data_IF_537048750032
#
_entry.id   IF_537048750032
#
_cell.length_a   1.000
_cell.length_b   1.000
_cell.length_c   1.000
_cell.angle_alpha   90.00
_cell.angle_beta   90.00
_cell.angle_gamma   90.00
#
_symmetry.space_group_name_H-M   'P 1'
#
loop_
_entity.id
_entity.type
_entity.pdbx_description
1 polymer ?
#
# COMPACT_ATOMS: atom_id res chain seq x y z
N UNK A 1 -1.42 16.01 -60.38
CA UNK A 1 -0.31 16.19 -59.86
C UNK A 1 0.66 17.24 -59.29
N UNK A 2 0.54 17.31 -58.26
CA UNK A 2 -0.36 16.42 -56.53
C UNK A 2 -0.18 17.64 -55.46
N UNK A 3 -1.31 17.48 -55.17
CA UNK A 3 -1.85 17.28 -53.64
C UNK A 3 -0.74 17.53 -52.58
N UNK A 4 -1.23 18.60 -51.54
CA UNK A 4 -0.76 18.50 -50.50
C UNK A 4 -1.37 17.18 -49.78
N UNK A 5 -0.57 16.30 -49.54
CA UNK A 5 -1.52 15.49 -47.95
C UNK A 5 -0.32 15.06 -47.05
N UNK A 6 -1.00 15.31 -46.01
CA UNK A 6 -0.14 15.42 -44.52
C UNK A 6 0.32 14.17 -44.08
N UNK A 7 1.64 13.77 -43.54
CA UNK A 7 2.22 13.31 -43.31
C UNK A 7 3.45 13.22 -41.94
N UNK A 8 3.23 14.37 -41.48
CA UNK A 8 4.02 14.15 -40.61
C UNK A 8 4.05 13.33 -39.16
N UNK A 9 4.14 12.21 -39.61
CA UNK A 9 4.53 11.52 -38.33
C UNK A 9 5.67 11.58 -37.39
N UNK A 10 4.73 12.47 -35.94
CA UNK A 10 6.39 12.84 -34.79
C UNK A 10 6.17 11.13 -34.75
N UNK A 11 7.48 10.76 -34.88
CA UNK A 11 8.45 10.24 -34.44
C UNK A 11 8.50 9.91 -32.81
N UNK A 12 7.36 8.49 -31.98
CA UNK A 12 8.29 7.91 -30.83
C UNK A 12 8.76 6.74 -30.96
N UNK A 13 10.13 6.85 -31.58
CA UNK A 13 11.10 5.93 -31.71
C UNK A 13 11.64 5.71 -30.34
N UNK A 14 12.12 4.39 -29.68
CA UNK A 14 12.98 4.27 -28.60
C UNK A 14 12.10 4.22 -27.27
N UNK A 15 12.20 3.61 -26.00
CA UNK A 15 12.27 1.91 -26.59
C UNK A 15 10.65 1.39 -25.85
N UNK A 16 10.30 0.30 -26.08
CA UNK A 16 9.10 -0.55 -25.35
C UNK A 16 7.61 -0.03 -25.90
N UNK A 17 6.79 -1.39 -25.80
CA UNK A 17 5.72 -1.44 -26.14
C UNK A 17 4.77 -0.38 -25.71
N UNK A 18 4.68 1.11 -26.53
CA UNK A 18 3.21 2.02 -25.53
C UNK A 18 2.45 1.03 -25.27
N UNK A 19 1.71 0.97 -23.99
CA UNK A 19 0.73 1.23 -23.47
C UNK A 19 -0.46 1.32 -24.08
N UNK A 20 -1.62 0.75 -24.41
CA UNK A 20 -2.61 0.96 -25.05
C UNK A 20 -3.16 2.24 -23.80
N UNK A 21 -4.19 3.50 -24.37
CA UNK A 21 -4.33 4.32 -23.60
C UNK A 21 -5.25 4.47 -22.50
N UNK A 22 -4.71 4.23 -21.16
CA UNK A 22 -5.07 4.34 -19.72
C UNK A 22 -4.71 2.92 -19.28
N UNK A 23 -3.75 2.09 -19.76
CA UNK A 23 -3.41 0.83 -19.23
C UNK A 23 -1.92 1.12 -18.30
N UNK A 24 -1.86 -0.16 -17.16
CA UNK A 24 -0.56 0.68 -16.08
C UNK A 24 0.50 -0.29 -17.43
N UNK A 25 1.65 0.04 -17.32
CA UNK A 25 3.10 -0.19 -17.77
C UNK A 25 3.72 -0.33 -16.65
N UNK A 26 4.96 -1.91 -16.55
CA UNK A 26 6.16 -1.67 -15.70
C UNK A 26 7.14 -1.09 -16.09
N UNK A 27 7.21 0.16 -15.58
CA UNK A 27 8.27 1.09 -15.73
C UNK A 27 10.09 0.36 -15.56
N UNK A 28 10.04 -0.82 -14.07
CA UNK A 28 11.37 -1.15 -13.86
C UNK A 28 11.19 -2.15 -12.60
N UNK A 29 11.62 -2.98 -12.89
CA UNK A 29 11.85 -4.15 -11.43
C UNK A 29 13.22 -3.49 -10.64
N UNK A 30 12.74 -3.54 -9.36
CA UNK A 30 14.01 -3.04 -8.17
C UNK A 30 14.10 -4.10 -7.51
N UNK A 31 15.32 -4.65 -7.39
CA UNK A 31 16.46 -5.22 -6.05
C UNK A 31 17.57 -4.09 -6.11
N UNK A 32 17.65 -4.20 -4.68
CA UNK A 32 18.41 -3.40 -4.02
C UNK A 32 19.80 -4.32 -4.13
N UNK A 33 20.95 -3.45 -4.04
CA UNK A 33 22.30 -3.97 -4.42
C UNK A 33 22.73 -4.83 -3.50
N UNK A 34 22.56 -4.97 -2.29
CA UNK A 34 22.66 -5.96 -1.31
C UNK A 34 21.66 -6.85 -0.65
N UNK A 35 20.99 -6.82 -1.62
CA UNK A 35 19.85 -8.05 -1.51
C UNK A 35 20.47 -9.82 -1.87
N UNK A 36 20.69 -10.34 -0.62
CA UNK A 36 20.88 -11.76 -1.20
C UNK A 36 19.60 -12.77 -0.95
N UNK A 37 19.56 -13.82 -0.77
CA UNK A 37 19.04 -15.23 -0.34
C UNK A 37 18.42 -15.31 0.91
N UNK A 38 16.93 -15.00 1.28
CA UNK A 38 15.86 -14.66 2.33
C UNK A 38 15.87 -13.76 3.03
N UNK A 39 16.39 -12.79 1.82
CA UNK A 39 16.34 -11.05 2.38
C UNK A 39 14.36 -10.62 2.59
N UNK A 40 13.69 -10.93 1.59
CA UNK A 40 12.25 -11.18 1.52
C UNK A 40 12.13 -10.08 0.92
N UNK A 41 13.17 -8.97 -0.44
CA UNK A 41 12.70 -7.64 -0.63
C UNK A 41 11.64 -7.64 -1.42
N UNK A 42 10.54 -6.27 -1.37
CA UNK A 42 9.76 -6.18 -1.78
C UNK A 42 8.36 -6.87 -0.66
N UNK A 43 8.98 -7.46 0.59
CA UNK A 43 7.53 -7.64 1.49
C UNK A 43 6.93 -6.60 2.12
N UNK A 44 6.85 -5.64 1.88
CA UNK A 44 6.09 -4.23 1.95
C UNK A 44 6.76 -3.25 1.24
N UNK A 45 5.67 -2.50 0.43
CA UNK A 45 5.92 -1.19 -0.43
C UNK A 45 5.00 -0.04 -0.15
N UNK A 46 5.91 1.45 0.04
CA UNK A 46 5.15 2.42 0.08
C UNK A 46 5.11 3.32 -1.51
N UNK A 47 4.67 4.23 -1.43
CA UNK A 47 5.20 5.21 -3.10
C UNK A 47 4.37 6.33 -2.53
N UNK A 48 4.97 7.54 -2.00
CA UNK A 48 4.78 9.29 -1.98
C UNK A 48 5.48 9.70 -3.37
N UNK A 49 4.89 10.82 -4.54
CA UNK A 49 5.23 10.89 -5.09
C UNK A 49 6.00 10.26 -6.01
N UNK A 50 7.55 10.74 -5.83
CA UNK A 50 9.01 10.71 -6.36
C UNK A 50 9.52 9.62 -5.32
N UNK A 51 9.06 9.25 -4.24
CA UNK A 51 9.73 8.78 -3.15
C UNK A 51 8.84 7.32 -3.07
N UNK A 52 9.79 6.42 -2.98
CA UNK A 52 9.31 4.78 -2.64
C UNK A 52 10.68 4.33 -1.52
N UNK A 53 9.47 3.38 -0.66
CA UNK A 53 10.15 2.39 0.27
C UNK A 53 9.82 1.32 0.16
N UNK A 54 10.87 0.53 -0.01
CA UNK A 54 10.58 -1.31 -0.07
C UNK A 54 11.08 -1.82 1.11
N UNK A 55 10.66 -2.71 1.88
CA UNK A 55 10.82 -3.73 2.97
C UNK A 55 11.57 -4.69 2.37
N UNK A 56 12.80 -5.18 3.43
CA UNK A 56 13.59 -6.67 2.71
C UNK A 56 13.32 -6.97 4.92
N UNK A 57 12.31 -7.84 5.03
CA UNK A 57 12.39 -8.36 6.72
C UNK A 57 12.99 -9.21 6.92
N UNK A 58 13.68 -10.31 6.02
CA UNK A 58 15.01 -11.22 6.16
C UNK A 58 16.29 -10.47 6.40
N UNK A 59 16.13 -9.38 5.38
CA UNK A 59 17.64 -8.84 5.50
C UNK A 59 18.59 -9.10 6.36
N UNK A 60 19.93 -9.34 6.46
CA UNK A 60 20.85 -9.91 7.12
C UNK A 60 21.99 -9.60 6.63
N UNK A 61 22.51 -9.40 8.13
CA UNK A 61 24.59 -8.74 7.94
C UNK A 61 25.08 -9.90 8.39
N UNK A 62 25.65 -10.51 7.63
CA UNK A 62 26.89 -11.32 7.92
C UNK A 62 26.29 -12.70 8.63
N UNK A 63 25.35 -13.18 8.43
CA UNK A 63 24.42 -14.18 8.64
C UNK A 63 23.03 -13.93 10.07
N UNK A 64 23.14 -12.72 10.44
CA UNK A 64 22.44 -12.13 11.76
C UNK A 64 20.98 -10.72 11.02
N UNK A 65 19.60 -12.00 11.02
CA UNK A 65 18.51 -11.38 10.17
C UNK A 65 18.64 -9.85 11.26
N UNK A 66 18.55 -8.52 10.96
CA UNK A 66 17.79 -7.49 11.30
C UNK A 66 16.60 -7.17 10.63
N UNK A 67 16.61 -7.58 9.23
CA UNK A 67 15.90 -6.94 8.60
C UNK A 67 16.00 -5.17 8.39
N UNK A 68 15.64 -4.58 7.07
CA UNK A 68 15.74 -3.07 6.54
C UNK A 68 14.34 -2.71 5.66
N UNK A 69 14.47 -1.60 5.63
CA UNK A 69 14.06 -0.70 4.05
C UNK A 69 15.38 -0.03 3.22
N UNK A 70 14.41 0.25 2.44
CA UNK A 70 15.33 0.85 1.07
C UNK A 70 14.72 1.84 0.33
N UNK A 71 15.35 2.93 0.20
CA UNK A 71 14.46 4.29 -0.08
C UNK A 71 14.79 4.46 -1.43
N UNK A 72 13.80 4.80 -3.02
CA UNK A 72 14.00 4.73 -4.27
C UNK A 72 13.14 6.28 -3.95
N UNK A 73 14.53 6.89 -4.70
CA UNK A 73 13.62 7.96 -5.49
C UNK A 73 13.35 7.87 -7.24
N UNK A 74 12.71 9.17 -7.84
CA UNK A 74 12.32 8.69 -9.22
C UNK A 74 13.23 10.19 -9.74
N UNK A 75 13.76 9.73 -10.71
CA UNK A 75 14.65 11.60 -11.39
C UNK A 75 14.42 10.72 -13.09
N UNK A 76 13.61 11.81 -13.44
CA UNK A 76 13.70 11.69 -15.03
C UNK A 76 13.19 9.81 -15.10
N UNK A 77 12.05 9.43 -15.03
CA UNK A 77 11.41 8.63 -14.59
C UNK A 77 12.24 7.42 -14.55
N UNK A 78 13.01 7.05 -14.17
CA UNK A 78 14.05 6.08 -12.98
C UNK A 78 13.87 5.83 -11.53
N UNK A 79 13.73 5.08 -11.52
CA UNK A 79 14.12 4.82 -9.89
C UNK A 79 15.39 4.63 -9.55
N UNK A 80 15.93 5.12 -8.35
CA UNK A 80 16.95 5.02 -8.02
C UNK A 80 17.24 5.10 -6.81
N UNK A 81 18.21 3.24 -5.91
CA UNK A 81 18.18 3.07 -4.70
C UNK A 81 19.03 4.31 -3.79
N UNK A 82 18.99 5.39 -3.22
CA UNK A 82 19.21 6.23 -2.87
C UNK A 82 19.54 5.98 -0.84
N UNK A 83 19.14 5.15 -0.34
CA UNK A 83 19.21 4.65 1.11
C UNK A 83 19.00 2.83 1.62
N UNK A 84 19.76 3.10 2.25
CA UNK A 84 19.02 1.67 3.21
C UNK A 84 19.18 2.01 4.50
N UNK A 85 17.51 2.24 5.10
CA UNK A 85 17.35 2.25 6.42
C UNK A 85 17.73 1.06 7.17
N UNK A 86 17.97 1.57 7.92
CA UNK A 86 18.71 0.66 9.38
C UNK A 86 18.36 0.99 10.77
N UNK A 87 17.95 0.43 11.62
CA UNK A 87 17.57 0.87 13.10
C UNK A 87 18.84 1.31 13.93
N UNK A 88 18.90 2.13 14.69
CA UNK A 88 20.39 2.60 15.60
C UNK A 88 20.73 1.12 16.15
N UNK A 89 19.50 0.70 16.99
CA UNK A 89 19.50 -0.08 18.04
C UNK A 89 18.92 -1.39 17.96
N UNK A 90 19.20 -1.84 16.57
CA UNK A 90 19.08 -2.89 15.69
C UNK A 90 19.46 -4.42 16.29
N UNK A 91 19.03 -5.41 16.75
CA UNK A 91 18.96 -6.39 17.14
C UNK A 91 19.15 -7.46 16.19
N UNK A 92 19.27 -8.81 16.28
CA UNK A 92 19.29 -9.91 15.79
C UNK A 92 17.76 -10.48 16.16
N UNK A 93 16.95 -10.45 15.14
CA UNK A 93 15.14 -10.96 15.17
C UNK A 93 13.99 -9.72 14.81
N UNK A 94 14.64 -8.64 15.36
CA UNK A 94 13.78 -7.11 15.35
C UNK A 94 12.27 -7.08 14.18
N UNK A 95 13.45 -7.84 13.00
CA UNK A 95 12.69 -8.25 11.57
C UNK A 95 11.87 -6.45 10.82
N UNK A 96 12.91 -5.47 11.06
CA UNK A 96 12.56 -4.30 10.88
C UNK A 96 12.17 -4.34 9.05
N UNK A 97 11.27 -3.79 8.34
CA UNK A 97 10.90 -3.57 7.19
C UNK A 97 9.42 -4.58 6.78
N UNK A 98 8.93 -5.44 7.95
CA UNK A 98 7.67 -5.93 7.35
C UNK A 98 6.48 -5.26 7.41
N UNK A 99 6.59 -3.28 7.37
CA UNK A 99 5.34 -2.84 7.62
C UNK A 99 6.08 -1.54 6.83
N UNK A 100 5.94 -0.76 5.65
CA UNK A 100 6.68 0.20 5.19
C UNK A 100 5.81 1.17 5.16
N UNK A 101 5.32 2.58 5.72
CA UNK A 101 4.76 3.88 4.83
C UNK A 101 5.73 5.27 4.77
N UNK A 102 5.17 5.86 3.44
CA UNK A 102 5.89 6.62 3.49
C UNK A 102 5.05 8.07 2.85
N UNK A 103 5.42 9.57 3.32
CA UNK A 103 5.00 10.85 2.75
C UNK A 103 5.76 11.82 2.91
N UNK A 104 5.91 12.03 1.82
CA UNK A 104 6.93 13.19 1.59
C UNK A 104 8.47 13.06 2.11
N UNK A 105 9.15 13.51 3.10
CA UNK A 105 10.37 13.40 3.50
C UNK A 105 9.92 12.69 4.67
N UNK A 106 9.21 12.15 5.17
CA UNK A 106 9.14 10.58 6.29
C UNK A 106 8.45 9.52 5.79
N UNK A 107 9.40 8.66 6.23
CA UNK A 107 8.84 7.46 6.13
C UNK A 107 8.87 6.26 7.71
N UNK A 108 8.28 5.24 7.75
CA UNK A 108 7.98 5.35 8.93
C UNK A 108 8.37 3.40 8.57
N UNK A 109 8.81 2.78 9.25
CA UNK A 109 9.00 1.68 8.90
C UNK A 109 8.92 0.61 10.18
N UNK A 110 7.97 -0.70 10.07
CA UNK A 110 7.70 -1.47 11.48
C UNK A 110 8.98 -2.31 11.41
N UNK A 111 9.02 -2.97 13.17
CA UNK A 111 9.42 -4.08 13.28
C UNK A 111 8.80 -4.70 14.59
N UNK A 112 7.67 -5.32 14.15
CA UNK A 112 6.93 -6.23 14.92
C UNK A 112 7.51 -7.36 16.42
N UNK A 113 8.93 -7.80 15.70
CA UNK A 113 9.55 -8.64 16.42
C UNK A 113 10.39 -7.78 17.63
N UNK A 114 10.82 -6.85 17.68
CA UNK A 114 11.22 -5.90 18.23
C UNK A 114 10.97 -6.63 19.88
N UNK A 115 11.98 -6.75 20.44
CA UNK A 115 11.69 -7.60 22.26
C UNK A 115 12.35 -6.34 23.53
N UNK A 116 12.70 -4.94 23.04
CA UNK A 116 12.80 -3.83 24.09
C UNK A 116 11.94 -3.51 24.88
N UNK A 117 11.01 -3.77 24.46
CA UNK A 117 9.81 -3.93 25.88
C UNK A 117 9.04 -5.17 26.38
N UNK A 118 9.67 -6.48 25.99
CA UNK A 118 8.87 -7.56 26.18
C UNK A 118 9.60 -8.69 24.57
N UNK A 119 9.47 -9.81 24.78
CA UNK A 119 8.98 -10.67 23.73
C UNK A 119 8.43 -10.69 22.32
N UNK A 120 8.84 -9.21 21.37
CA UNK A 120 7.92 -9.57 20.32
C UNK A 120 6.52 -8.44 20.66
N UNK A 121 7.31 -6.78 21.71
CA UNK A 121 6.47 -6.36 21.68
C UNK A 121 6.29 -5.16 20.88
N UNK A 122 7.26 -5.13 19.87
CA UNK A 122 7.51 -4.59 18.76
C UNK A 122 7.87 -3.23 18.27
N UNK A 123 8.17 -2.68 17.06
CA UNK A 123 8.76 -1.14 17.27
C UNK A 123 8.05 -0.71 15.75
N UNK A 124 8.23 0.39 15.90
CA UNK A 124 8.85 1.29 14.46
C UNK A 124 9.66 2.64 14.25
N UNK A 125 9.92 2.63 13.84
CA UNK A 125 11.08 3.48 13.20
C UNK A 125 10.50 4.59 12.15
N UNK A 126 10.72 6.15 12.53
CA UNK A 126 10.51 7.24 11.93
C UNK A 126 11.84 7.76 11.47
N UNK A 127 11.93 7.98 10.05
CA UNK A 127 13.13 8.16 9.41
C UNK A 127 12.93 9.48 8.41
N UNK A 128 13.70 10.52 8.66
CA UNK A 128 13.37 11.64 7.59
C UNK A 128 14.82 12.07 7.02
N UNK A 129 14.61 12.92 5.47
CA UNK A 129 15.15 12.85 4.59
C UNK A 129 15.56 14.61 4.60
N UNK A 130 16.35 14.48 4.86
CA UNK A 130 17.15 15.98 4.76
C UNK A 130 18.03 16.24 3.52
N UNK A 131 17.66 17.22 2.50
CA UNK A 131 18.18 16.78 1.30
C UNK A 131 18.40 15.22 0.57
N UNK A 132 19.26 14.61 0.48
CA UNK A 132 19.62 13.54 -0.20
C UNK A 132 19.77 12.53 0.71
N UNK A 133 20.21 12.45 2.37
CA UNK A 133 20.08 11.78 3.18
C UNK A 133 19.00 12.08 4.39
N UNK A 134 18.89 10.37 4.61
CA UNK A 134 17.89 9.64 5.56
C UNK A 134 18.50 9.15 6.57
N UNK A 135 17.80 9.90 7.84
CA UNK A 135 18.13 9.58 9.22
C UNK A 135 17.23 9.20 10.25
N UNK A 136 17.30 8.42 11.24
CA UNK A 136 16.72 7.75 11.77
C UNK A 136 16.45 9.13 13.00
N UNK A 137 15.15 9.49 12.80
CA UNK A 137 14.75 10.65 13.97
C UNK A 137 14.13 9.94 15.18
N UNK A 138 13.09 8.81 15.00
CA UNK A 138 12.93 8.25 16.57
C UNK A 138 12.44 6.99 16.26
N UNK A 139 12.78 6.12 17.56
CA UNK A 139 12.16 4.61 17.60
C UNK A 139 10.51 4.91 18.36
N UNK A 140 9.76 4.55 17.82
CA UNK A 140 8.18 4.89 18.47
C UNK A 140 8.18 3.71 19.35
N UNK A 141 7.24 3.29 20.25
CA UNK A 141 6.84 2.55 21.23
C UNK A 141 5.59 2.80 22.08
N UNK A 142 4.40 2.01 22.38
CA UNK A 142 3.34 2.18 22.67
C UNK A 142 3.87 2.56 24.01
N UNK A 143 3.10 3.27 24.66
CA UNK A 143 3.33 3.81 25.99
C UNK A 143 3.10 2.53 27.73
N UNK A 144 2.31 1.52 26.78
CA UNK A 144 1.57 0.71 27.96
C UNK A 144 2.46 -0.53 26.93
N UNK A 145 3.63 -0.33 26.52
CA UNK A 145 3.69 -2.12 25.87
C UNK A 145 4.02 -3.19 26.40
N UNK A 146 4.13 -4.28 26.26
CA UNK A 146 3.67 -5.50 26.36
C UNK A 146 4.28 -6.31 25.66
N UNK A 147 4.84 -7.53 26.10
CA UNK A 147 5.00 -8.76 25.12
C UNK A 147 4.06 -9.12 24.55
N UNK A 148 4.27 -9.54 23.32
CA UNK A 148 3.46 -9.83 22.56
C UNK A 148 1.76 -9.09 21.62
N UNK A 149 2.57 -7.82 22.34
CA UNK A 149 1.55 -6.62 21.39
C UNK A 149 1.75 -6.41 20.05
N UNK A 150 2.90 -6.95 19.77
CA UNK A 150 3.09 -6.76 17.81
C UNK A 150 3.02 -5.66 17.48
N UNK A 151 3.47 -4.45 17.96
CA UNK A 151 3.49 -2.94 17.55
C UNK A 151 4.16 -3.20 16.17
N UNK A 152 3.98 -2.26 15.45
CA UNK A 152 4.86 -2.44 14.23
C UNK A 152 4.25 -3.16 12.89
N UNK A 153 3.63 -4.35 13.17
CA UNK A 153 3.26 -5.12 12.41
C UNK A 153 2.42 -4.13 11.29
N UNK A 154 1.70 -3.47 11.47
CA UNK A 154 1.12 -2.10 10.14
C UNK A 154 2.20 -0.93 10.63
N UNK A 155 2.17 -0.01 9.72
CA UNK A 155 2.21 1.59 9.88
C UNK A 155 1.84 2.27 8.58
N UNK A 156 1.56 3.60 9.25
CA UNK A 156 0.96 4.33 8.44
C UNK A 156 1.51 5.46 8.28
N UNK A 157 1.79 6.82 7.42
CA UNK A 157 2.28 7.90 7.53
C UNK A 157 1.33 9.69 6.94
N UNK A 158 1.20 9.89 7.41
CA UNK A 158 0.71 11.27 6.02
C UNK A 158 0.61 12.53 7.15
N UNK A 159 1.92 13.69 6.32
CA UNK A 159 2.48 14.73 6.82
C UNK A 159 2.90 14.14 7.95
N UNK A 160 2.20 14.94 9.16
CA UNK A 160 2.88 14.92 10.41
C UNK A 160 2.01 13.69 11.45
N UNK A 161 1.35 13.30 10.79
CA UNK A 161 0.65 11.94 11.61
C UNK A 161 0.87 11.09 11.05
N UNK A 162 1.27 9.96 12.14
CA UNK A 162 1.62 8.33 11.80
C UNK A 162 0.79 7.31 12.91
N UNK A 163 0.66 6.32 12.11
CA UNK A 163 -0.31 5.50 12.57
C UNK A 163 0.43 4.18 12.97
N UNK A 164 0.39 3.53 14.21
CA UNK A 164 0.80 2.28 14.35
C UNK A 164 -0.21 1.07 14.80
N UNK A 165 0.03 0.19 14.00
CA UNK A 165 -0.75 -1.04 14.76
C UNK A 165 -0.22 -1.91 15.69
N UNK A 166 -0.95 -2.81 16.44
CA UNK A 166 -0.75 -3.87 17.38
C UNK A 166 -1.49 -4.69 17.70
N UNK A 167 -2.06 -5.79 16.28
CA UNK A 167 -3.36 -6.52 16.87
C UNK A 167 -2.86 -7.78 17.68
N UNK A 168 -1.65 -7.76 18.65
CA UNK A 168 -1.33 -8.98 19.83
C UNK A 168 -2.20 -8.23 21.12
N UNK A 169 -2.38 -7.18 20.92
CA UNK A 169 -2.58 -6.34 22.49
C UNK A 169 -3.58 -6.96 22.72
N UNK A 170 -4.06 -6.80 24.41
CA UNK A 170 -4.99 -7.81 24.97
C UNK A 170 -5.85 -6.92 26.16
N UNK A 171 -5.43 -5.50 25.87
CA UNK A 171 -6.27 -4.63 26.77
C UNK A 171 -7.97 -4.26 27.03
N UNK A 172 -7.85 -4.37 25.66
CA UNK A 172 -9.60 -4.85 25.63
C UNK A 172 -9.84 -6.32 25.45
N UNK A 173 -9.15 -7.36 25.81
CA UNK A 173 -9.71 -9.34 25.44
C UNK A 173 -8.11 -9.66 24.86
N UNK A 174 -8.12 -11.05 24.94
CA UNK A 174 -7.31 -11.56 24.97
C UNK A 174 -6.99 -11.33 23.37
N UNK A 175 -5.54 -10.88 22.28
CA UNK A 175 -5.35 -10.35 21.27
C UNK A 175 -6.60 -9.92 20.71
N UNK A 176 -7.36 -8.84 21.45
CA UNK A 176 -8.57 -7.90 20.62
C UNK A 176 -7.74 -6.65 20.03
N UNK A 177 -6.38 -6.65 19.96
CA UNK A 177 -5.79 -5.35 19.31
C UNK A 177 -5.84 -4.00 19.54
N UNK A 178 -4.91 -3.07 19.09
CA UNK A 178 -4.70 -1.96 19.39
C UNK A 178 -3.96 -0.98 18.05
N UNK A 179 -4.25 0.01 17.79
CA UNK A 179 -3.85 1.11 16.89
C UNK A 179 -3.22 2.37 17.89
N UNK A 180 -2.06 2.92 17.42
CA UNK A 180 -1.10 3.82 18.28
C UNK A 180 -1.08 5.32 17.71
N UNK A 181 -1.62 6.34 17.67
CA UNK A 181 -1.39 7.43 17.13
C UNK A 181 -0.29 8.24 17.41
N UNK A 182 0.74 8.76 16.68
CA UNK A 182 1.47 9.39 16.96
C UNK A 182 1.76 10.88 16.34
N UNK A 183 1.78 11.83 16.78
CA UNK A 183 1.97 13.00 16.00
C UNK A 183 3.27 13.72 16.29
N UNK A 184 3.83 14.38 14.87
CA UNK A 184 4.89 15.43 15.10
C UNK A 184 4.55 16.46 15.76
N UNK A 185 5.38 17.06 17.13
CA UNK A 185 5.70 17.98 17.75
C UNK A 185 7.12 18.91 17.74
N UNK A 186 7.33 19.33 16.53
CA UNK A 186 9.14 19.79 16.38
C UNK A 186 9.46 18.39 16.00
N UNK A 187 10.35 18.50 16.28
CA UNK A 187 11.84 17.06 16.07
C UNK A 187 11.25 15.67 16.63
N UNK A 188 10.30 15.81 17.34
CA UNK A 188 9.63 14.68 18.80
C UNK A 188 8.18 14.00 17.99
N UNK A 189 8.30 12.67 17.74
CA UNK A 189 6.89 12.39 18.01
C UNK A 189 6.57 12.05 18.63
N UNK A 190 5.29 12.36 19.04
CA UNK A 190 4.52 11.92 20.76
C UNK A 190 3.31 11.18 20.55
N UNK A 191 3.17 10.28 20.94
CA UNK A 191 1.89 8.95 21.13
C UNK A 191 0.52 9.82 21.47
N UNK A 192 -0.45 10.72 20.52
CA UNK A 192 -1.48 11.28 20.87
C UNK A 192 -2.08 10.80 21.46
N UNK A 193 -2.46 9.47 21.11
CA UNK A 193 -3.51 8.25 21.44
C UNK A 193 -3.40 7.31 21.31
N UNK A 194 -4.30 5.68 21.67
CA UNK A 194 -4.35 4.60 21.74
C UNK A 194 -5.62 4.65 21.35
N UNK A 195 -5.85 3.54 20.04
CA UNK A 195 -7.16 3.72 19.71
C UNK A 195 -7.78 2.06 19.83
N UNK A 196 -8.85 1.84 20.21
CA UNK A 196 -9.22 0.60 20.08
C UNK A 196 -11.15 0.18 19.88
N UNK A 197 -11.54 -0.42 19.14
CA UNK A 197 -12.90 -0.84 18.57
C UNK A 197 -13.60 -0.69 19.63
N UNK A 198 -14.96 0.32 19.44
CA UNK A 198 -15.84 0.53 20.42
C UNK A 198 -16.48 -0.79 20.95
N UNK A 199 -16.37 -2.17 20.07
CA UNK A 199 -17.00 -3.29 20.36
C UNK A 199 -16.04 -4.02 20.51
N UNK A 200 -14.77 -4.13 20.36
CA UNK A 200 -13.61 -4.50 20.64
C UNK A 200 -13.83 -5.93 21.70
N UNK A 201 -13.54 -7.05 21.19
CA UNK A 201 -13.70 -8.42 21.75
C UNK A 201 -12.16 -8.91 21.85
N UNK A 202 -12.14 -10.64 22.67
CA UNK A 202 -10.76 -11.09 22.05
C UNK A 202 -10.82 -11.90 20.38
N UNK A 203 -9.78 -11.58 20.41
CA UNK A 203 -9.54 -12.63 18.81
C UNK A 203 -9.57 -11.41 17.84
N UNK A 204 -10.34 -10.37 17.73
CA UNK A 204 -10.35 -9.49 16.55
C UNK A 204 -9.56 -9.35 15.74
N UNK A 205 -8.70 -9.00 16.48
CA UNK A 205 -6.89 -8.90 15.64
C UNK A 205 -7.06 -7.02 15.16
N UNK A 206 -7.94 -6.38 16.40
CA UNK A 206 -7.63 -4.81 15.85
C UNK A 206 -6.39 -3.58 15.71
N UNK A 207 -5.94 -3.35 14.47
CA UNK A 207 -4.61 -3.13 14.22
C UNK A 207 -3.84 -4.26 13.68
N UNK A 208 -4.11 -5.17 12.77
CA UNK A 208 -3.93 -5.90 12.20
C UNK A 208 -3.46 -4.70 10.78
N UNK A 209 -4.57 -4.25 10.49
CA UNK A 209 -4.07 -3.24 9.26
C UNK A 209 -4.34 -2.08 9.36
N UNK A 210 -3.52 -0.71 9.42
CA UNK A 210 -3.93 0.84 9.50
C UNK A 210 -3.45 1.41 8.24
N UNK A 211 -4.55 2.76 8.12
CA UNK A 211 -3.89 3.78 7.17
C UNK A 211 -4.25 4.57 7.63
N UNK A 212 -3.56 5.92 7.07
CA UNK A 212 -4.47 7.27 7.72
C UNK A 212 -3.70 8.31 6.54
N UNK A 213 -5.19 9.13 6.24
CA UNK A 213 -4.86 10.38 5.34
C UNK A 213 -5.30 11.87 5.87
N UNK A 214 -4.56 12.35 6.08
CA UNK A 214 -4.64 13.68 7.11
C UNK A 214 -5.48 13.70 8.43
N UNK A 215 -6.74 14.35 8.47
CA UNK A 215 -7.53 13.65 10.13
C UNK A 215 -8.32 12.39 9.62
N UNK A 216 -7.87 11.08 9.02
CA UNK A 216 -8.91 10.05 8.99
C UNK A 216 -8.03 9.40 8.87
N UNK A 217 -8.14 8.05 10.07
CA UNK A 217 -7.24 6.44 9.90
C UNK A 217 -8.61 5.54 9.77
N UNK A 218 -8.24 4.40 9.32
CA UNK A 218 -8.60 3.34 8.63
C UNK A 218 -7.74 1.92 10.00
N UNK A 219 -9.13 1.39 10.30
CA UNK A 219 -8.41 0.47 11.37
C UNK A 219 -8.51 -0.84 10.61
N UNK A 220 -8.42 -1.86 10.66
CA UNK A 220 -9.05 -3.36 9.93
C UNK A 220 -8.64 -3.86 11.93
N UNK A 221 -9.93 -4.92 11.75
CA UNK A 221 -10.21 -6.06 12.36
C UNK A 221 -10.31 -7.26 11.96
N UNK A 222 -9.58 -7.90 11.32
CA UNK A 222 -10.11 -9.11 10.03
C UNK A 222 -11.00 -10.41 10.68
N UNK A 223 -10.95 -10.45 12.33
CA UNK A 223 -11.55 -11.85 13.05
C UNK A 223 -13.11 -10.64 13.81
N UNK A 224 -13.14 -9.69 13.32
CA UNK A 224 -14.18 -9.14 14.26
C UNK A 224 -15.51 -10.23 14.13
N UNK A 225 -16.26 -10.28 15.41
CA UNK A 225 -17.44 -11.14 14.81
C UNK A 225 -18.83 -10.24 14.37
N UNK A 226 -18.70 -9.30 13.66
CA UNK A 226 -19.59 -8.33 13.32
C UNK A 226 -21.23 -8.93 13.69
N UNK A 227 -21.83 -9.15 12.18
CA UNK A 227 -23.08 -9.97 12.53
C UNK A 227 -22.88 -11.23 12.07
N UNK A 228 -21.86 -11.79 11.72
CA UNK A 228 -21.39 -12.95 11.22
C UNK A 228 -19.77 -13.15 11.73
N UNK A 229 -19.54 -14.47 12.08
CA UNK A 229 -18.71 -15.01 13.12
C UNK A 229 -17.33 -14.94 11.69
N UNK A 230 -16.18 -14.51 12.33
CA UNK A 230 -14.64 -13.96 11.61
C UNK A 230 -15.01 -13.06 9.99
N UNK A 231 -16.60 -12.54 10.12
CA UNK A 231 -16.61 -11.56 9.21
C UNK A 231 -15.52 -10.25 8.74
N UNK A 232 -15.22 -10.23 9.85
CA UNK A 232 -14.86 -9.09 10.01
C UNK A 232 -15.13 -7.67 9.50
N UNK A 233 -14.35 -6.84 10.56
CA UNK A 233 -14.14 -5.35 10.02
C UNK A 233 -13.38 -4.55 10.10
N UNK A 234 -13.74 -2.65 9.73
CA UNK A 234 -12.35 -1.75 9.78
C UNK A 234 -13.44 -0.66 10.50
N UNK A 235 -12.52 -0.06 10.93
CA UNK A 235 -13.42 1.17 11.77
C UNK A 235 -12.56 2.27 11.33
N UNK A 236 -13.27 3.57 11.29
CA UNK A 236 -12.86 4.73 10.58
C UNK A 236 -12.79 5.45 11.77
N UNK A 237 -11.76 6.34 12.14
CA UNK A 237 -11.88 7.22 13.28
C UNK A 237 -11.53 8.90 12.74
N UNK A 238 -11.84 10.16 13.07
CA UNK A 238 -11.80 11.01 12.40
C UNK A 238 -11.03 11.70 13.84
N UNK A 239 -10.09 12.88 13.53
CA UNK A 239 -9.27 13.44 13.99
C UNK A 239 -10.16 15.20 14.54
N UNK A 240 -10.46 15.28 15.64
CA UNK A 240 -10.95 17.09 15.39
C UNK A 240 -10.49 17.24 17.03
N UNK A 241 -9.74 18.83 16.67
CA UNK A 241 -9.04 19.44 17.76
C UNK A 241 -8.46 18.30 18.78
N UNK A 242 -7.82 17.41 17.67
CA UNK A 242 -6.92 16.53 18.73
C UNK A 242 -7.00 15.29 19.09
N UNK A 243 -8.33 15.03 19.07
CA UNK A 243 -9.05 13.88 19.48
C UNK A 243 -9.42 13.17 18.52
N UNK A 244 -9.03 11.83 18.58
CA UNK A 244 -9.67 11.27 17.37
C UNK A 244 -10.66 9.89 18.01
N UNK A 245 -12.11 10.18 17.24
CA UNK A 245 -13.16 9.62 17.77
C UNK A 245 -13.62 8.45 16.55
N UNK A 246 -14.40 7.47 16.45
CA UNK A 246 -14.71 6.75 15.96
C UNK A 246 -15.83 7.03 15.35
N UNK A 247 -15.64 7.04 14.26
CA UNK A 247 -17.04 7.79 13.45
C UNK A 247 -17.71 6.66 12.77
N UNK A 248 -17.44 5.26 12.22
CA UNK A 248 -18.09 4.28 11.86
C UNK A 248 -17.50 2.90 11.90
N UNK A 249 -18.26 2.06 12.17
CA UNK A 249 -17.74 1.15 11.93
C UNK A 249 -18.10 0.52 10.42
N UNK A 250 -17.31 -0.08 9.44
CA UNK A 250 -17.37 -0.78 7.90
C UNK A 250 -17.60 -1.92 7.93
N UNK A 251 -18.57 -2.42 7.43
CA UNK A 251 -19.06 -3.82 7.03
C UNK A 251 -18.92 -4.22 5.41
N UNK A 252 -18.66 -4.94 5.15
CA UNK A 252 -19.23 -6.06 3.75
C UNK A 252 -20.62 -6.20 3.81
N UNK A 253 -21.56 -5.55 2.75
CA UNK A 253 -22.97 -5.92 2.58
C UNK A 253 -23.18 -6.97 2.11
N UNK A 254 -22.52 -7.88 1.75
CA UNK A 254 -22.49 -9.31 1.75
C UNK A 254 -21.84 -10.18 2.24
N UNK A 255 -21.28 -9.56 3.57
CA UNK A 255 -20.78 -10.39 4.71
C UNK A 255 -21.08 -12.03 5.15
N UNK A 256 -19.90 -12.24 4.80
CA UNK A 256 -20.45 -14.41 5.50
C UNK A 256 -19.42 -14.02 6.11
N UNK A 257 -19.00 -15.87 6.79
CA UNK A 257 -18.40 -16.08 7.74
C UNK A 257 -17.10 -16.66 7.27
N UNK A 258 -15.90 -15.71 7.87
CA UNK A 258 -14.41 -16.11 7.53
C UNK A 258 -14.32 -15.16 6.11
N UNK A 259 -15.25 -14.09 5.44
CA UNK A 259 -14.24 -13.48 4.97
C UNK A 259 -13.46 -12.78 5.41
N UNK A 260 -12.71 -12.75 6.42
CA UNK A 260 -11.80 -11.89 6.75
C UNK A 260 -11.86 -10.34 6.59
N UNK A 261 -13.10 -9.74 6.66
CA UNK A 261 -12.97 -8.23 6.17
C UNK A 261 -12.23 -7.04 7.42
N UNK A 262 -11.27 -6.63 6.37
CA UNK A 262 -10.55 -5.83 7.22
C UNK A 262 -8.69 -6.25 7.20
N UNK A 263 -8.69 -7.54 6.42
CA UNK A 263 -7.18 -7.64 6.68
C UNK A 263 -6.53 -7.16 6.33
N UNK A 264 -6.85 -5.80 4.81
CA UNK A 264 -6.14 -4.93 4.64
C UNK A 264 -6.93 -3.31 4.61
N UNK A 265 -6.86 -2.26 4.97
CA UNK A 265 -7.10 -1.30 4.83
C UNK A 265 -6.39 -0.36 3.66
N UNK A 266 -7.31 0.79 3.20
CA UNK A 266 -6.35 1.98 2.63
C UNK A 266 -7.05 3.19 2.43
N UNK A 267 -6.86 4.46 2.70
CA UNK A 267 -7.75 5.23 3.14
C UNK A 267 -6.91 6.33 1.91
N UNK A 268 -7.41 7.56 1.17
CA UNK A 268 -7.59 8.21 0.64
C UNK A 268 -8.50 9.39 0.27
N UNK A 269 -8.37 10.25 1.38
CA UNK A 269 -9.72 11.50 1.58
C UNK A 269 -10.38 11.05 2.04
N UNK A 270 -11.65 10.99 0.93
CA UNK A 270 -13.02 10.52 1.35
C UNK A 270 -13.27 9.00 0.62
N UNK A 271 -12.44 8.44 0.03
CA UNK A 271 -12.54 7.09 -0.24
C UNK A 271 -11.39 6.16 0.33
N UNK A 272 -12.21 4.75 0.63
CA UNK A 272 -11.47 3.94 1.67
C UNK A 272 -11.65 2.40 0.64
N UNK A 273 -10.29 1.54 0.99
CA UNK A 273 -10.53 0.12 0.19
C UNK A 273 -10.30 -0.77 1.14
N UNK A 274 -11.07 -1.87 1.63
CA UNK A 274 -10.36 -2.74 2.58
C UNK A 274 -11.21 -4.11 1.96
N UNK A 275 -9.55 -5.07 2.47
CA UNK A 275 -9.62 -5.93 1.80
C UNK A 275 -10.28 -7.03 2.09
N UNK A 276 -10.98 -8.56 1.63
CA UNK A 276 -11.44 -9.87 3.06
C UNK A 276 -11.27 -10.75 1.44
N UNK A 277 -10.29 -11.62 2.52
CA UNK A 277 -9.46 -12.28 1.70
C UNK A 277 -9.92 -13.66 1.84
N UNK A 278 -10.90 -14.44 2.56
CA UNK A 278 -11.66 -14.94 2.78
C UNK A 278 -13.15 -15.39 1.94
N UNK A 279 -13.57 -14.03 1.25
CA UNK A 279 -14.42 -13.81 0.91
C UNK A 279 -14.37 -15.50 -0.51
N UNK A 280 -15.50 -16.23 -0.82
CA UNK A 280 -15.88 -17.43 -1.59
C UNK A 280 -16.36 -16.88 -2.35
N UNK A 281 -16.88 -16.07 -2.73
CA UNK A 281 -17.95 -15.94 -3.75
C UNK A 281 -17.52 -16.22 -5.34
N UNK A 282 -16.42 -16.10 -5.54
CA UNK A 282 -15.61 -16.66 -6.75
C UNK A 282 -15.09 -17.86 -6.45
N UNK A 283 -15.36 -18.81 -5.27
CA UNK A 283 -14.50 -19.92 -5.18
C UNK A 283 -13.74 -19.46 -3.53
N UNK A 284 -13.27 -21.02 -3.05
CA UNK A 284 -13.04 -21.00 -2.07
C UNK A 284 -11.70 -19.98 -1.67
N UNK A 285 -11.50 -19.22 -0.94
CA UNK A 285 -10.20 -18.24 -0.96
C UNK A 285 -9.93 -17.27 -1.85
N UNK A 286 -11.21 -16.78 -2.95
CA UNK A 286 -10.85 -16.08 -3.91
C UNK A 286 -10.68 -14.63 -3.73
N UNK A 287 -10.96 -13.88 -2.90
CA UNK A 287 -10.91 -13.34 -2.14
C UNK A 287 -11.89 -11.84 -2.86
N UNK A 288 -11.94 -10.76 -2.13
CA UNK A 288 -12.57 -9.48 -2.68
C UNK A 288 -11.68 -8.73 -1.94
N UNK A 289 -12.08 -7.12 -2.49
CA UNK A 289 -12.26 -5.52 -2.41
C UNK A 289 -13.03 -5.08 -2.01
N UNK A 290 -13.87 -3.93 -1.13
CA UNK A 290 -14.56 -3.25 -0.85
C UNK A 290 -14.35 -2.08 -0.68
N UNK A 291 -15.12 -1.34 -1.86
CA UNK A 291 -14.62 0.78 -1.97
C UNK A 291 -15.89 1.13 -1.13
N UNK A 292 -15.25 1.62 -0.13
CA UNK A 292 -16.50 2.82 0.70
C UNK A 292 -16.26 4.54 0.07
N UNK A 293 -16.68 5.33 0.01
CA UNK A 293 -16.97 6.80 -0.24
C UNK A 293 -17.75 7.67 0.89
N UNK A 294 -17.07 8.41 1.49
CA UNK A 294 -17.42 9.44 2.18
C UNK A 294 -17.96 10.41 1.48
N UNK A 295 -19.43 10.32 1.92
CA UNK A 295 -20.26 12.07 1.79
C UNK A 295 -20.89 12.22 3.33
N UNK A 296 -20.70 13.65 3.48
CA UNK A 296 -21.81 14.18 4.68
C UNK A 296 -21.31 13.64 5.74
N UNK A 297 -19.84 13.34 5.84
CA UNK A 297 -19.62 12.28 7.42
C UNK A 297 -19.89 11.25 7.39
N UNK A 298 -20.48 10.40 6.11
CA UNK A 298 -20.97 8.70 6.10
C UNK A 298 -20.08 8.22 5.27
N UNK A 299 -19.70 7.10 5.65
CA UNK A 299 -19.16 6.08 4.38
C UNK A 299 -20.36 5.07 4.39
N UNK A 300 -19.63 5.31 3.09
CA UNK A 300 -21.03 4.16 2.10
C UNK A 300 -20.28 3.26 1.59
N UNK A 301 -20.29 1.67 1.54
CA UNK A 301 -19.99 0.84 0.25
C UNK A 301 -20.41 1.15 -1.36
N UNK A 302 -19.71 1.68 -1.97
CA UNK A 302 -19.57 1.89 -3.24
C UNK A 302 -19.65 1.03 -4.25
N UNK A 303 -18.98 0.03 -3.89
CA UNK A 303 -18.82 -1.10 -4.51
C UNK A 303 -18.20 -1.91 -4.38
N UNK A 304 -18.08 -3.76 -4.74
CA UNK A 304 -17.12 -5.16 -4.42
C UNK A 304 -16.67 -4.99 -5.44
N UNK A 305 -15.24 -5.19 -5.57
CA UNK A 305 -14.18 -5.57 -6.34
C UNK A 305 -13.91 -7.04 -6.47
N UNK A 306 -13.75 -7.68 -7.48
CA UNK A 306 -13.35 -8.56 -7.35
C UNK A 306 -12.20 -9.17 -9.04
N UNK A 307 -11.92 -10.16 -9.03
CA UNK A 307 -10.61 -10.15 -10.46
C UNK A 307 -11.53 -10.98 -11.10
N UNK A 308 -11.58 -10.23 -12.86
CA UNK A 308 -12.52 -10.93 -13.71
C UNK A 308 -12.46 -12.15 -14.15
N UNK A 309 -10.70 -12.69 -13.46
CA UNK A 309 -10.71 -14.20 -13.88
C UNK A 309 -10.40 -14.70 -12.08
N UNK A 310 -10.91 -14.15 -11.39
CA UNK A 310 -10.99 -14.91 -10.07
C UNK A 310 -11.09 -16.65 -9.90
N UNK A 311 -10.02 -17.30 -9.42
CA UNK A 311 -10.14 -18.79 -9.40
C UNK A 311 -9.89 -18.59 -7.34
N UNK A 312 -10.33 -20.10 -6.76
CA UNK A 312 -10.09 -20.50 -5.58
C UNK A 312 -8.60 -20.30 -5.20
N UNK A 313 -8.37 -19.66 -4.27
CA UNK A 313 -7.49 -19.51 -3.35
C UNK A 313 -6.51 -18.48 -4.02
N UNK A 314 -6.58 -17.80 -5.28
CA UNK A 314 -5.80 -16.34 -5.32
C UNK A 314 -5.79 -15.44 -4.04
N UNK A 315 -6.29 -15.80 -3.36
CA UNK A 315 -6.05 -14.56 -2.31
C UNK A 315 -6.40 -12.95 -2.63
N UNK A 316 -7.58 -12.80 -3.12
CA UNK A 316 -7.47 -11.18 -3.95
C UNK A 316 -8.25 -10.79 -2.70
N UNK A 317 -7.14 -9.19 -2.39
CA UNK A 317 -8.01 -8.31 -1.12
C UNK A 317 -6.80 -8.60 -0.12
N UNK A 318 -5.61 -9.43 -0.13
CA UNK A 318 -4.80 -9.75 0.79
C UNK A 318 -4.05 -8.29 0.82
N UNK A 319 -4.45 -7.58 0.50
CA UNK A 319 -3.59 -6.21 0.59
C UNK A 319 -4.18 -5.17 -0.76
N UNK A 320 -4.72 -4.18 -0.21
CA UNK A 320 -5.33 -2.73 -0.97
C UNK A 320 -4.71 -1.66 -0.99
N UNK A 321 -4.59 -1.05 -2.15
CA UNK A 321 -4.19 0.32 -1.75
C UNK A 321 -5.25 1.30 -2.87
N UNK A 322 -6.06 2.32 -2.22
CA UNK A 322 -6.51 3.84 -2.61
C UNK A 322 -5.75 4.98 -2.74
N UNK A 323 -5.70 5.34 -3.68
CA UNK A 323 -5.75 6.72 -4.00
C UNK A 323 -6.32 7.99 -4.83
N UNK A 324 -7.20 8.44 -4.56
CA UNK A 324 -8.48 9.68 -5.08
C UNK A 324 -9.54 8.16 -5.99
N UNK A 325 -9.21 8.07 -7.08
CA UNK A 325 -10.12 7.62 -8.30
C UNK A 325 -9.96 6.24 -8.77
N UNK A 326 -8.01 5.91 -8.23
CA UNK A 326 -7.22 4.44 -8.31
C UNK A 326 -7.38 3.66 -7.47
N UNK A 327 -7.35 2.60 -7.66
CA UNK A 327 -7.56 1.78 -6.25
C UNK A 327 -6.51 0.00 -7.00
N UNK A 328 -5.70 0.10 -6.03
CA UNK A 328 -4.63 -1.62 -6.96
C UNK A 328 -5.43 -2.33 -5.41
N UNK A 329 -5.08 -3.97 -6.00
CA UNK A 329 -5.55 -4.99 -5.08
C UNK A 329 -4.44 -6.28 -5.31
N UNK A 330 -3.81 -6.56 -4.51
CA UNK A 330 -3.03 -8.05 -4.69
C UNK A 330 -3.91 -9.17 -4.48
N UNK A 331 -2.87 -10.24 -5.39
CA UNK A 331 -3.87 -11.38 -5.38
C UNK A 331 -1.96 -12.59 -5.54
N UNK A 332 -1.31 -12.47 -4.32
CA UNK A 332 -0.32 -13.05 -4.67
C UNK A 332 -0.01 -14.71 -5.07
N UNK A 333 -1.60 -15.17 -4.75
CA UNK A 333 -1.80 -16.80 -4.89
C UNK A 333 -1.97 -16.72 -6.50
N UNK A 334 -2.80 -16.37 -7.44
CA UNK A 334 -2.83 -16.19 -8.94
C UNK A 334 -2.12 -17.43 -9.57
N UNK A 335 -2.27 -18.09 -9.85
CA UNK A 335 -1.67 -19.31 -10.75
C UNK A 335 -1.30 -18.77 -12.19
N UNK A 336 -1.84 -17.74 -12.95
CA UNK A 336 -1.71 -17.30 -14.68
C UNK A 336 -0.54 -17.80 -14.66
N UNK A 337 0.83 -17.18 -14.37
CA UNK A 337 2.20 -17.43 -15.19
C UNK A 337 2.72 -18.58 -14.43
N UNK A 338 2.39 -19.57 -13.09
CA UNK A 338 3.13 -20.30 -12.56
C UNK A 338 1.95 -20.20 -10.78
N UNK A 339 2.06 -21.34 -10.37
CA UNK A 339 1.52 -21.76 -8.96
C UNK A 339 2.06 -20.73 -8.12
N UNK A 340 1.53 -19.87 -7.75
CA UNK A 340 1.58 -19.04 -6.86
C UNK A 340 2.59 -17.71 -7.28
N UNK A 341 1.96 -17.76 -8.53
CA UNK A 341 3.06 -16.69 -9.41
C UNK A 341 2.86 -14.82 -9.23
N UNK A 342 1.54 -15.06 -8.46
CA UNK A 342 0.73 -13.82 -8.40
C UNK A 342 0.32 -12.75 -9.09
N UNK A 343 -0.72 -12.14 -8.95
CA UNK A 343 -0.64 -10.89 -9.58
C UNK A 343 -1.36 -9.61 -8.96
N UNK A 344 -1.36 -8.71 -9.46
CA UNK A 344 -2.27 -7.26 -9.17
C UNK A 344 -3.33 -6.70 -9.83
N UNK A 345 -4.36 -6.25 -9.46
CA UNK A 345 -5.57 -5.68 -10.28
C UNK A 345 -5.31 -4.17 -9.87
N UNK A 346 -5.71 -3.61 -10.97
CA UNK A 346 -5.69 -2.27 -11.03
C UNK A 346 -7.10 -1.58 -11.45
N UNK A 347 -7.99 -1.05 -10.78
CA UNK A 347 -9.08 -0.34 -10.75
C UNK A 347 -9.37 1.25 -10.95
N UNK A 348 -9.95 1.86 -11.82
CA UNK A 348 -10.20 3.17 -12.02
C UNK A 348 -11.59 3.77 -12.06
N UNK A 349 -12.10 4.81 -10.66
CA UNK A 349 -13.00 5.05 -11.01
C UNK A 349 -13.75 6.08 -11.96
N UNK A 350 -14.55 5.97 -12.63
CA UNK A 350 -15.34 7.26 -13.85
C UNK A 350 -16.55 6.97 -13.74
N UNK A 351 -17.12 7.74 -13.41
CA UNK A 351 -18.73 7.92 -13.73
C UNK A 351 -19.48 7.44 -12.56
N UNK A 352 -18.51 7.28 -11.04
CA UNK A 352 -18.76 6.83 -9.92
C UNK A 352 -18.85 4.58 -10.04
N UNK A 353 -18.20 4.92 -11.12
CA UNK A 353 -17.98 3.25 -10.96
C UNK A 353 -16.39 2.55 -11.30
N UNK A 354 -16.46 1.52 -10.59
CA UNK A 354 -14.51 1.11 -10.21
C UNK A 354 -14.69 -0.03 -11.55
N UNK A 355 -13.78 0.49 -12.04
CA UNK A 355 -13.69 -0.19 -13.59
C UNK A 355 -12.57 -0.90 -13.28
N UNK A 356 -12.68 -2.54 -13.76
CA UNK A 356 -10.80 -3.24 -13.65
C UNK A 356 -10.38 -2.90 -15.00
N UNK A 357 -8.80 -2.03 -14.90
CA UNK A 357 -7.80 -2.27 -15.89
C UNK A 357 -7.35 -3.74 -16.33
N UNK A 358 -6.07 -3.44 -17.11
CA UNK A 358 -5.68 -4.83 -17.17
C UNK A 358 -4.89 -5.11 -15.95
N UNK A 359 -4.82 -6.78 -15.81
CA UNK A 359 -4.25 -6.97 -14.55
C UNK A 359 -2.78 -6.69 -14.92
N UNK A 360 -2.00 -6.44 -13.86
CA UNK A 360 -0.53 -6.21 -13.37
C UNK A 360 0.22 -7.79 -13.48
N UNK A 361 1.54 -7.98 -13.64
CA UNK A 361 1.90 -8.90 -14.05
C UNK A 361 3.32 -8.68 -13.87
N UNK A 362 4.62 -9.80 -13.06
CA UNK A 362 5.97 -9.40 -13.20
C UNK A 362 6.46 -9.72 -14.79
N UNK A 363 7.37 -8.86 -15.16
CA UNK A 363 7.57 -9.67 -16.53
C UNK A 363 8.07 -10.38 -16.85
N UNK A 364 8.85 -10.70 -15.50
CA UNK A 364 9.80 -12.26 -15.39
C UNK A 364 8.92 -13.22 -13.89
N UNK A 365 7.83 -13.01 -14.24
CA UNK A 365 6.94 -13.78 -13.46
C UNK A 365 7.21 -15.21 -13.77
N UNK A 366 7.45 -15.99 -12.28
CA UNK A 366 7.33 -17.60 -12.01
C UNK A 366 7.00 -17.80 -11.05
N UNK A 367 6.75 -19.24 -10.50
CA UNK A 367 6.13 -19.93 -9.34
C UNK A 367 7.03 -19.49 -8.28
N UNK A 368 5.38 -19.59 -7.01
CA UNK A 368 6.10 -18.86 -6.10
C UNK A 368 6.89 -17.19 -5.84
N UNK A 369 6.83 -16.68 -6.45
CA UNK A 369 6.81 -15.52 -6.53
C UNK A 369 6.44 -14.41 -5.92
N UNK A 370 5.26 -14.92 -5.22
CA UNK A 370 4.10 -14.13 -4.93
C UNK A 370 4.02 -12.65 -5.13
N UNK A 371 3.38 -11.98 -6.21
CA UNK A 371 3.98 -10.89 -6.84
C UNK A 371 2.39 -10.55 -6.33
N UNK A 372 2.16 -9.43 -5.71
CA UNK A 372 1.50 -8.57 -5.40
C UNK A 372 0.51 -8.88 -4.30
N UNK A 373 1.64 -9.23 -2.87
CA UNK A 373 1.36 -9.78 -1.76
C UNK A 373 2.14 -8.56 -0.99
N UNK A 374 2.55 -6.85 -1.50
CA UNK A 374 2.38 -6.23 -1.12
C UNK A 374 2.17 -4.77 -2.59
N UNK A 375 1.14 -3.78 -1.86
CA UNK A 375 0.83 -3.25 -3.14
C UNK A 375 0.76 -1.44 -2.44
N UNK A 376 1.26 -0.68 -3.54
CA UNK A 376 0.57 0.90 -3.16
C UNK A 376 0.86 1.64 -4.42
N UNK A 377 -0.51 2.82 -4.17
CA UNK A 377 -0.52 3.90 -5.23
C UNK A 377 -0.62 5.07 -5.11
N UNK A 378 -0.01 5.71 -5.72
CA UNK A 378 -0.11 7.28 -5.32
C UNK A 378 0.04 8.30 -6.64
N UNK A 379 -0.81 8.79 -7.44
CA UNK A 379 -1.37 9.78 -8.49
C UNK A 379 -1.25 8.14 -9.65
N UNK A 380 -0.38 8.86 -10.91
CA UNK A 380 -0.59 7.65 -11.63
C UNK A 380 0.75 6.14 -12.01
N UNK A 381 1.29 6.52 -10.34
CA UNK A 381 2.53 5.44 -9.50
C UNK A 381 1.97 4.01 -8.78
N UNK A 382 2.34 3.00 -9.26
CA UNK A 382 2.06 1.79 -8.54
C UNK A 382 3.14 1.01 -8.47
N UNK A 383 3.43 0.85 -6.71
CA UNK A 383 4.22 -0.32 -6.58
C UNK A 383 3.98 -2.00 -6.28
N UNK A 384 4.20 -2.78 -6.53
CA UNK A 384 3.57 -4.25 -6.22
C UNK A 384 5.26 -4.80 -5.98
N UNK A 385 4.78 -5.60 -4.83
CA UNK A 385 6.49 -6.27 -4.51
C UNK A 385 6.45 -7.96 -4.87
N UNK A 386 6.98 -8.54 -4.80
CA UNK A 386 7.30 -10.17 -4.80
C UNK A 386 7.95 -10.69 -4.23
N UNK A 387 7.85 -10.52 -2.76
CA UNK A 387 9.09 -11.39 -1.74
C UNK A 387 9.73 -12.38 -1.99
N UNK A 388 9.32 -13.14 -3.08
CA UNK A 388 9.89 -14.52 -2.80
C UNK A 388 10.68 -14.98 -4.20
N UNK A 389 10.53 -14.05 -5.03
CA UNK A 389 11.18 -13.76 -6.50
C UNK A 389 12.74 -13.63 -6.24
N UNK A 390 13.30 -14.96 -7.26
CA UNK A 390 14.57 -15.59 -6.84
C UNK A 390 15.90 -15.05 -7.79
N UNK A 391 15.36 -14.06 -8.63
CA UNK A 391 16.26 -13.40 -9.37
C UNK A 391 17.48 -13.14 -8.84
N UNK A 392 17.96 -12.85 -7.71
CA UNK A 392 18.44 -12.52 -7.01
C UNK A 392 19.24 -13.40 -5.92
N UNK A 393 18.89 -14.65 -5.95
CA UNK A 393 18.75 -15.56 -4.74
C UNK A 393 17.48 -16.37 -4.32
N UNK A 394 17.55 -17.80 -4.03
CA UNK A 394 16.36 -18.35 -3.15
C UNK A 394 15.51 -17.57 -2.11
N UNK A 395 14.47 -16.67 -2.56
CA UNK A 395 13.44 -16.21 -1.37
C UNK A 395 14.32 -14.90 -1.03
N UNK A 396 14.98 -14.12 -2.53
CA UNK A 396 15.46 -12.62 -2.00
C UNK A 396 14.91 -11.50 -2.13
N UNK A 397 13.78 -11.72 -3.22
CA UNK A 397 12.60 -10.23 -3.47
C UNK A 397 13.16 -9.59 -4.60
N UNK A 398 11.90 -9.09 -4.63
CA UNK A 398 11.42 -8.19 -5.76
C UNK A 398 10.27 -7.18 -5.56
N UNK A 399 10.80 -5.78 -5.91
CA UNK A 399 9.47 -5.02 -6.33
C UNK A 399 9.59 -4.40 -7.44
N UNK A 400 8.20 -3.45 -7.90
CA UNK A 400 7.96 -3.30 -9.31
C UNK A 400 7.77 -2.11 -9.45
N UNK A 401 8.14 -1.48 -10.24
CA UNK A 401 7.15 0.40 -10.39
C UNK A 401 6.46 0.43 -12.00
N UNK A 402 5.03 0.86 -11.89
CA UNK A 402 4.50 0.79 -12.84
C UNK A 402 3.60 2.54 -13.20
N UNK A 403 3.59 2.73 -14.23
CA UNK A 403 3.14 3.98 -14.42
C UNK A 403 1.53 3.63 -15.07
N UNK A 404 0.68 3.87 -14.25
CA UNK A 404 -0.90 3.65 -14.40
C UNK A 404 -1.57 5.52 -14.97
N UNK A 405 -0.55 5.84 -15.96
CA UNK A 405 -1.40 7.02 -16.90
C UNK A 405 -2.42 7.10 -17.14
N UNK A 406 -3.07 8.21 -16.17
CA UNK A 406 -4.52 8.77 -17.11
C UNK A 406 -3.76 9.62 -18.08
N UNK A 407 -4.11 8.77 -19.54
CA UNK A 407 -3.74 9.87 -20.38
C UNK A 407 -2.30 10.79 -21.10
N UNK A 408 -1.81 10.24 -21.87
CA UNK A 408 -0.78 11.28 -22.49
C UNK A 408 -1.23 12.06 -23.35
N UNK A 409 -2.56 12.72 -22.93
CA UNK A 409 -3.11 13.90 -23.86
C UNK A 409 -3.16 15.06 -22.48
N UNK A 410 -1.22 15.81 -22.44
CA UNK A 410 -2.00 17.06 -21.72
C UNK A 410 -3.07 17.80 -21.35
N UNK A 411 -3.82 17.94 -20.18
CA UNK A 411 -5.17 18.39 -20.27
C UNK A 411 -4.57 20.44 -21.13
N UNK A 412 -3.92 20.32 -22.03
CA UNK A 412 -3.67 21.75 -22.43
C UNK A 412 -4.36 23.02 -21.70
N UNK A 413 -5.75 22.75 -22.12
CA UNK A 413 -6.83 23.59 -21.71
C UNK A 413 -7.60 24.13 -20.15
N UNK A 414 -6.98 22.90 -19.15
CA UNK A 414 -7.12 22.46 -17.79
C UNK A 414 -8.43 22.56 -17.74
N UNK A 415 -9.24 21.98 -18.48
CA UNK A 415 -10.81 22.32 -17.83
C UNK A 415 -11.53 20.98 -17.56
N UNK A 416 -10.37 19.74 -16.56
CA UNK A 416 -10.47 18.58 -16.35
C UNK A 416 -10.62 17.06 -17.37
N UNK A 417 -10.64 17.08 -18.64
CA UNK A 417 -11.06 16.41 -19.42
C UNK A 417 -10.49 16.45 -20.42
N UNK A 418 -8.89 15.33 -20.82
CA UNK A 418 -8.50 15.48 -21.91
C UNK A 418 -9.39 15.05 -23.36
N UNK A 419 -9.83 16.00 -24.34
CA UNK A 419 -10.76 15.87 -25.21
C UNK A 419 -9.70 16.85 -26.39
N UNK A 420 -10.53 16.54 -27.43
CA UNK A 420 -10.11 17.17 -28.85
C UNK A 420 -9.69 18.93 -28.78
N UNK A 421 -10.14 19.49 -27.89
CA UNK A 421 -10.33 20.89 -27.26
C UNK A 421 -8.65 21.51 -27.26
N UNK A 422 -8.21 20.13 -25.85
CA UNK A 422 -6.69 20.30 -26.37
C UNK A 422 -5.47 20.62 -26.76
N UNK A 423 -6.28 19.92 -28.56
CA UNK A 423 -5.76 19.88 -29.69
C UNK A 423 -5.47 21.41 -30.16
N UNK A 424 -6.39 21.89 -29.57
CA UNK A 424 -7.09 23.29 -30.02
C UNK A 424 -5.66 24.33 -29.89
N UNK A 425 -5.77 24.31 -28.57
CA UNK A 425 -4.39 24.82 -27.42
C UNK A 425 -3.20 24.64 -28.28
N UNK A 426 -2.83 23.54 -28.61
CA UNK A 426 -1.35 23.15 -29.22
C UNK A 426 -1.63 23.67 -30.11
N UNK A 427 -2.50 24.21 -31.16
CA UNK A 427 -2.57 24.95 -32.51
C UNK A 427 -2.40 26.48 -32.21
N UNK A 428 -3.09 26.90 -30.97
CA UNK A 428 -2.89 28.42 -31.15
C UNK A 428 -1.65 28.59 -30.57
N UNK A 429 -0.55 27.84 -29.85
CA UNK A 429 0.99 28.11 -29.36
C UNK A 429 1.90 28.27 -30.34
N UNK A 430 1.63 27.56 -31.73
CA UNK A 430 2.08 27.48 -33.12
C UNK A 430 2.12 28.76 -34.10
N UNK A 431 0.54 30.00 -33.68
CA UNK A 431 0.18 30.94 -34.63
C UNK A 431 0.74 32.13 -33.94
N UNK A 432 1.41 32.15 -32.60
CA UNK A 432 2.22 33.15 -32.69
C UNK A 432 3.80 33.63 -32.98
N UNK A 433 3.79 32.22 -33.37
CA UNK A 433 5.40 32.73 -34.15
C UNK A 433 5.59 32.61 -35.55
N UNK A 434 4.78 33.53 -36.33
CA UNK A 434 4.62 34.19 -37.90
C UNK A 434 5.17 35.49 -38.32
#
# INVERSE_FOLDING_TARGET
MPSLGWALVVVCMAVGAIPALGQCAEEQKLIAADIDANDEFGRSVSVSGDTAVVGAYGHDVAGSVFGSAYVYLRSGGVWTQQHNLTALDAETGDGLGVSVSVSDETAVVGAWDDDDAGTSSGSAYVFVRAGAVWTQQQKLTASDAAAGDLFGVSVSVSGDTAVVGAYGDDDAGLVSGSAYVYVRCGEAWIQQQKLTASDGAASDFFGISVCVSGDTAVVGAELDDGAVSDSGSAYVYVRSGGVWTEQQKLTAADAAAGDQFGISVSVSEDTAAVGAVGDDSAGSFSGSAYVFVRSGGVWTQQQKLTASDAAAGDQFGVRVSVDGDTAVVGAPRDGDAGDDSGSAYVYVRSGGVWNQQPKLTASNAAADDFFGISVSVNGDTAFVGAHYNDDAGSLSGSAYAFSCGSECAPDLNRDGVADILDFGVFQSLFDDCR
#
